data_IF_387330700132
#
_entry.id   IF_387330700132
#
_cell.length_a   1.000
_cell.length_b   1.000
_cell.length_c   1.000
_cell.angle_alpha   90.00
_cell.angle_beta   90.00
_cell.angle_gamma   90.00
#
_symmetry.space_group_name_H-M   'P 1'
#
loop_
_entity.id
_entity.type
_entity.pdbx_description
1 polymer ?
#
# COMPACT_ATOMS: atom_id res chain seq x y z
N UNK A 1 -29.22 -37.76 -10.04
CA UNK A 1 -29.35 -37.63 -8.36
C UNK A 1 -28.73 -36.74 -7.70
N UNK A 2 -29.62 -35.59 -6.99
CA UNK A 2 -30.94 -35.84 -6.32
C UNK A 2 -30.62 -34.05 -6.02
N UNK A 3 -31.47 -33.17 -6.57
CA UNK A 3 -31.78 -32.38 -6.42
C UNK A 3 -32.73 -32.11 -4.59
N UNK A 4 -32.49 -30.94 -4.17
CA UNK A 4 -33.38 -30.32 -2.68
C UNK A 4 -32.76 -29.52 -2.08
N UNK A 5 -33.15 -28.16 -2.59
CA UNK A 5 -34.36 -27.35 -2.17
C UNK A 5 -34.95 -27.16 -0.61
N UNK A 6 -34.60 -25.90 -0.42
CA UNK A 6 -34.90 -24.89 0.76
C UNK A 6 -35.43 -23.45 0.21
N UNK A 7 -36.39 -23.20 -0.32
CA UNK A 7 -37.31 -21.57 0.05
C UNK A 7 -37.79 -21.47 1.39
N UNK A 8 -37.27 -20.63 2.06
CA UNK A 8 -38.31 -20.60 3.12
C UNK A 8 -38.54 -18.50 2.84
N UNK A 9 -39.93 -18.49 2.92
CA UNK A 9 -40.53 -17.00 2.93
C UNK A 9 -40.45 -16.92 4.47
N UNK A 10 -40.16 -15.91 4.72
CA UNK A 10 -40.77 -15.35 5.95
C UNK A 10 -41.19 -13.90 5.89
N UNK A 11 -42.71 -13.46 5.92
CA UNK A 11 -43.24 -12.49 5.62
C UNK A 11 -43.82 -11.69 7.17
N UNK A 12 -43.47 -11.27 7.68
CA UNK A 12 -43.92 -10.52 8.81
C UNK A 12 -44.46 -8.54 8.80
N UNK A 13 -45.86 -8.85 8.64
CA UNK A 13 -46.58 -7.52 8.77
C UNK A 13 -47.04 -7.41 10.56
N UNK A 14 -46.62 -6.37 10.97
CA UNK A 14 -47.44 -5.32 11.94
C UNK A 14 -47.68 -4.15 12.43
N UNK A 15 -48.37 -4.38 11.99
CA UNK A 15 -49.15 -2.55 12.40
C UNK A 15 -49.18 -2.41 13.58
N UNK A 16 -49.09 -1.19 14.69
CA UNK A 16 -49.77 -0.91 15.84
C UNK A 16 -49.66 0.74 15.49
N UNK A 17 -50.89 1.32 15.55
CA UNK A 17 -50.62 3.16 16.17
C UNK A 17 -50.33 3.20 17.32
N UNK A 18 -49.77 4.28 17.84
CA UNK A 18 -49.93 5.09 18.99
C UNK A 18 -49.71 6.58 18.90
N UNK A 19 -51.00 7.16 19.13
CA UNK A 19 -50.84 8.36 19.32
C UNK A 19 -50.14 8.57 20.81
N UNK A 20 -48.96 9.63 20.97
CA UNK A 20 -48.63 10.66 22.20
C UNK A 20 -48.35 11.37 21.66
N UNK A 21 -48.55 12.72 21.46
CA UNK A 21 -48.12 14.07 21.71
C UNK A 21 -47.11 14.78 22.44
N UNK A 22 -46.52 14.43 21.87
CA UNK A 22 -45.09 16.25 22.99
C UNK A 22 -44.33 16.09 21.86
N UNK A 23 -44.66 17.80 22.26
CA UNK A 23 -44.15 18.90 21.33
C UNK A 23 -42.77 18.76 21.57
N UNK A 24 -42.26 17.68 21.03
CA UNK A 24 -40.47 17.83 21.19
C UNK A 24 -39.71 19.40 20.05
N UNK A 25 -39.26 19.97 20.43
CA UNK A 25 -38.49 21.16 19.31
C UNK A 25 -37.46 20.28 19.26
N UNK A 26 -37.54 20.24 17.25
CA UNK A 26 -36.46 19.86 16.40
C UNK A 26 -35.11 20.12 17.07
N UNK A 27 -34.48 19.36 17.48
CA UNK A 27 -33.07 19.71 17.12
C UNK A 27 -32.52 19.74 16.13
N UNK A 28 -31.42 20.84 15.94
CA UNK A 28 -30.87 20.72 14.61
C UNK A 28 -30.11 19.29 14.07
N UNK A 29 -30.41 18.71 13.33
CA UNK A 29 -30.42 17.79 12.72
C UNK A 29 -28.76 18.23 11.82
N UNK A 30 -27.85 17.75 12.77
CA UNK A 30 -26.38 17.71 11.98
C UNK A 30 -26.39 17.35 11.00
N UNK A 31 -25.94 18.44 9.58
CA UNK A 31 -25.86 18.11 8.77
C UNK A 31 -24.85 16.42 8.37
N UNK A 32 -25.01 15.68 7.74
CA UNK A 32 -23.69 14.56 7.24
C UNK A 32 -22.49 15.47 6.87
N UNK A 33 -21.55 14.92 7.82
CA UNK A 33 -20.40 15.50 7.06
C UNK A 33 -19.92 15.37 5.95
N UNK A 34 -20.39 15.85 5.13
CA UNK A 34 -19.62 14.75 3.34
C UNK A 34 -18.07 14.46 4.18
N UNK A 35 -17.60 13.06 3.72
CA UNK A 35 -16.66 12.89 3.55
C UNK A 35 -15.73 14.07 2.99
N UNK A 36 -14.47 14.77 3.34
CA UNK A 36 -13.71 15.38 2.63
C UNK A 36 -12.97 15.05 1.74
N UNK A 37 -12.98 14.42 0.64
CA UNK A 37 -12.51 13.61 -0.39
C UNK A 37 -10.77 14.09 -0.25
N UNK A 38 -10.35 13.08 0.10
CA UNK A 38 -8.82 13.58 0.16
C UNK A 38 -8.00 14.33 -1.35
N UNK A 39 -8.03 15.07 -1.53
CA UNK A 39 -7.35 16.08 -2.76
C UNK A 39 -6.17 15.72 -2.83
N UNK A 40 -6.23 14.76 -3.78
CA UNK A 40 -5.08 14.21 -4.63
C UNK A 40 -4.82 15.61 -5.28
N UNK A 41 -3.56 15.99 -4.76
CA UNK A 41 -2.57 16.98 -5.36
C UNK A 41 -1.03 16.46 -6.39
N UNK A 42 -0.93 16.88 -7.17
CA UNK A 42 0.54 16.44 -7.68
C UNK A 42 1.16 15.51 -7.05
N UNK A 43 2.14 14.81 -6.74
CA UNK A 43 2.82 13.91 -6.25
C UNK A 43 3.69 14.63 -6.16
N UNK A 44 4.62 14.69 -5.19
CA UNK A 44 5.94 15.66 -5.66
C UNK A 44 6.90 15.00 -6.00
N UNK A 45 7.90 15.15 -6.59
CA UNK A 45 8.99 14.87 -7.28
C UNK A 45 10.00 14.28 -5.59
N UNK A 46 10.09 12.85 -5.68
CA UNK A 46 10.78 12.36 -4.83
C UNK A 46 12.31 12.49 -5.27
N UNK A 47 12.76 13.14 -6.46
CA UNK A 47 14.22 12.93 -6.75
C UNK A 47 14.56 11.79 -7.44
N UNK A 48 15.47 11.35 -7.58
CA UNK A 48 16.08 9.73 -7.63
C UNK A 48 16.03 8.47 -6.82
N UNK A 49 15.02 7.91 -6.50
CA UNK A 49 14.97 6.59 -6.07
C UNK A 49 16.05 5.56 -5.84
N UNK A 50 16.70 5.32 -7.07
CA UNK A 50 18.32 4.48 -6.78
C UNK A 50 19.00 4.78 -5.81
N UNK A 51 19.00 5.81 -5.33
CA UNK A 51 19.83 6.60 -4.02
C UNK A 51 19.45 6.09 -2.82
N UNK A 52 18.16 5.40 -2.73
CA UNK A 52 17.46 4.83 -1.38
C UNK A 52 18.47 3.06 -1.10
N UNK A 53 18.58 2.39 -1.76
CA UNK A 53 19.26 0.97 -2.12
C UNK A 53 20.47 0.95 -2.75
N UNK A 54 21.44 0.64 -2.46
CA UNK A 54 22.89 0.47 -3.34
C UNK A 54 22.57 -1.15 -3.74
N UNK A 55 23.59 -1.55 -5.33
CA UNK A 55 23.28 -2.57 -5.68
C UNK A 55 23.76 -3.73 -4.64
N UNK A 56 24.78 -3.31 -4.14
CA UNK A 56 24.95 -4.20 -3.12
C UNK A 56 24.67 -4.72 -1.96
N UNK A 57 23.74 -3.98 -1.40
CA UNK A 57 22.43 -4.20 -0.59
C UNK A 57 21.06 -4.84 -0.85
N UNK A 58 20.81 -5.00 -1.84
CA UNK A 58 19.75 -5.66 -3.11
C UNK A 58 20.82 -7.46 -2.97
N UNK A 59 21.60 -7.20 -3.49
CA UNK A 59 22.46 -8.36 -3.90
C UNK A 59 22.27 -9.20 -2.34
N UNK A 60 22.91 -8.50 -1.66
CA UNK A 60 23.38 -8.81 -0.17
C UNK A 60 21.82 -9.49 0.72
N UNK A 61 20.86 -9.27 0.33
CA UNK A 61 19.51 -9.19 0.85
C UNK A 61 18.58 -10.38 0.44
N UNK A 62 18.69 -10.15 -1.10
CA UNK A 62 17.96 -11.22 -2.23
C UNK A 62 18.66 -12.37 -2.63
N UNK A 63 20.10 -12.54 -1.70
CA UNK A 63 21.23 -13.52 -2.20
C UNK A 63 20.90 -13.90 -4.04
N UNK A 64 20.39 -12.56 -4.67
CA UNK A 64 20.60 -12.77 -6.26
C UNK A 64 21.18 -12.01 -6.68
N UNK A 65 21.93 -13.06 -7.65
CA UNK A 65 23.52 -12.58 -8.28
C UNK A 65 23.63 -11.09 -8.65
N UNK A 66 24.74 -10.56 -9.38
CA UNK A 66 24.91 -9.23 -9.47
C UNK A 66 23.53 -8.26 -10.30
N UNK A 67 23.51 -7.76 -9.62
CA UNK A 67 22.48 -6.56 -10.30
C UNK A 67 22.58 -4.94 -10.54
N UNK A 68 21.92 -4.61 -11.78
CA UNK A 68 22.15 -3.49 -12.07
C UNK A 68 20.74 -2.48 -12.28
N UNK A 69 21.12 -1.52 -11.53
CA UNK A 69 20.08 -0.21 -11.29
C UNK A 69 19.43 0.63 -12.02
N UNK A 70 18.55 0.92 -12.34
CA UNK A 70 17.49 1.84 -13.56
C UNK A 70 17.24 2.34 -13.01
N UNK A 71 17.14 3.72 -13.26
CA UNK A 71 16.06 5.18 -12.65
C UNK A 71 15.06 5.52 -13.58
N UNK A 72 13.95 5.47 -12.97
CA UNK A 72 12.87 6.69 -13.97
C UNK A 72 11.98 6.98 -13.20
N UNK A 73 11.15 8.02 -14.11
CA UNK A 73 10.21 9.01 -13.03
C UNK A 73 8.52 9.22 -14.18
N UNK A 74 7.87 8.97 -13.14
CA UNK A 74 6.59 9.16 -14.13
C UNK A 74 6.09 10.01 -12.96
N UNK A 75 5.24 11.16 -13.65
CA UNK A 75 4.48 12.47 -13.18
C UNK A 75 3.28 12.53 -11.88
N UNK A 76 3.10 11.07 -11.80
CA UNK A 76 1.37 10.68 -11.30
C UNK A 76 2.13 9.62 -10.55
N UNK A 77 3.07 8.71 -10.62
CA UNK A 77 3.59 7.80 -10.31
C UNK A 77 4.33 7.74 -8.95
N UNK A 78 5.41 8.97 -9.04
CA UNK A 78 6.87 9.34 -8.55
C UNK A 78 8.08 8.72 -9.10
N UNK A 79 9.37 9.02 -8.46
CA UNK A 79 10.55 7.47 -8.77
C UNK A 79 10.72 6.45 -9.06
N UNK A 80 11.10 5.75 -9.71
CA UNK A 80 11.34 4.32 -9.55
C UNK A 80 12.98 4.07 -9.57
N UNK A 81 13.28 2.71 -8.95
CA UNK A 81 14.53 2.54 -9.32
C UNK A 81 13.88 1.05 -9.42
N UNK A 82 14.49 0.34 -10.42
CA UNK A 82 14.77 -0.87 -11.17
C UNK A 82 15.63 -1.77 -10.92
N UNK A 83 16.07 -2.75 -10.38
CA UNK A 83 17.26 -3.42 -9.93
C UNK A 83 17.40 -4.98 -10.69
N UNK A 84 17.96 -5.10 -11.97
CA UNK A 84 17.53 -6.36 -12.91
C UNK A 84 19.09 -6.77 -13.04
N UNK A 85 18.80 -8.04 -13.48
CA UNK A 85 20.13 -8.88 -13.09
C UNK A 85 21.13 -8.58 -14.35
N UNK A 86 22.35 -8.24 -13.87
CA UNK A 86 23.33 -7.69 -14.69
C UNK A 86 23.80 -8.80 -15.64
N UNK A 87 23.82 -10.22 -15.82
CA UNK A 87 24.05 -11.12 -16.87
C UNK A 87 22.91 -12.00 -16.85
N UNK A 88 22.14 -12.37 -17.99
CA UNK A 88 21.44 -13.22 -18.66
C UNK A 88 20.46 -12.93 -18.48
N UNK A 89 20.08 -12.54 -19.29
CA UNK A 89 18.65 -12.74 -20.48
C UNK A 89 17.32 -12.23 -19.70
N UNK A 90 17.36 -12.21 -18.17
CA UNK A 90 16.02 -12.07 -17.59
C UNK A 90 15.23 -10.91 -17.61
N UNK A 91 14.25 -10.81 -18.29
CA UNK A 91 13.24 -9.34 -18.66
C UNK A 91 12.87 -9.16 -16.82
N UNK A 92 12.56 -10.04 -15.79
CA UNK A 92 11.82 -9.70 -14.89
C UNK A 92 12.87 -9.05 -13.79
N UNK A 93 12.61 -7.75 -13.52
CA UNK A 93 13.47 -7.36 -12.19
C UNK A 93 13.26 -7.84 -10.86
N UNK A 94 14.35 -8.22 -10.06
CA UNK A 94 15.07 -8.57 -9.24
C UNK A 94 14.04 -8.03 -7.62
N UNK A 95 14.38 -6.90 -8.01
CA UNK A 95 13.80 -5.72 -7.41
C UNK A 95 12.79 -4.38 -8.13
N UNK A 96 11.54 -4.16 -7.42
CA UNK A 96 11.55 -2.62 -7.75
C UNK A 96 10.93 -1.45 -6.44
N UNK A 97 11.93 -0.10 -6.61
CA UNK A 97 11.64 0.63 -5.93
C UNK A 97 10.98 1.90 -6.07
N UNK A 98 9.66 2.11 -5.66
CA UNK A 98 8.84 2.98 -5.95
C UNK A 98 8.74 4.27 -4.52
N UNK A 99 9.20 5.33 -5.50
CA UNK A 99 9.10 6.19 -4.28
C UNK A 99 8.22 7.64 -4.39
N UNK A 100 7.87 8.55 -3.56
CA UNK A 100 6.73 9.48 -3.70
C UNK A 100 6.70 10.18 -2.48
N UNK A 101 6.29 12.00 -2.54
CA UNK A 101 6.77 12.73 -1.51
C UNK A 101 5.10 13.24 -1.69
N UNK A 102 4.67 12.50 -0.66
CA UNK A 102 2.85 12.99 -0.42
C UNK A 102 2.47 14.53 -0.19
N UNK A 103 1.56 15.27 -0.09
CA UNK A 103 1.49 16.66 1.44
C UNK A 103 1.49 16.76 2.42
N UNK A 104 1.80 15.18 3.02
CA UNK A 104 1.78 14.91 4.26
C UNK A 104 1.92 13.87 4.83
N UNK A 105 2.73 13.56 6.11
CA UNK A 105 2.50 12.29 6.70
C UNK A 105 1.30 11.96 7.00
N UNK A 106 0.10 12.27 7.40
CA UNK A 106 -0.89 12.02 7.25
C UNK A 106 -1.53 11.01 5.83
N UNK A 107 -1.01 11.89 4.32
CA UNK A 107 -1.46 11.26 3.51
C UNK A 107 -0.65 9.76 3.06
N UNK A 108 0.44 9.75 3.83
CA UNK A 108 1.94 9.03 3.14
C UNK A 108 1.11 7.91 3.92
N UNK A 109 0.91 7.77 5.19
CA UNK A 109 0.50 6.67 5.95
C UNK A 109 -1.15 6.16 5.39
N UNK A 110 -2.20 7.24 5.09
CA UNK A 110 -3.28 6.52 4.45
C UNK A 110 -2.53 5.84 3.40
N UNK A 111 -2.21 6.04 2.25
CA UNK A 111 -1.68 5.01 0.93
C UNK A 111 -1.29 3.68 2.23
N UNK A 112 -0.39 3.91 3.14
CA UNK A 112 0.64 1.99 3.25
C UNK A 112 -0.84 1.65 4.08
N UNK A 113 -1.69 2.47 4.88
CA UNK A 113 -2.85 1.04 4.97
C UNK A 113 -4.01 0.90 4.22
N UNK A 114 -4.15 1.70 3.49
CA UNK A 114 -4.68 1.39 2.17
C UNK A 114 -4.20 -0.08 1.29
N UNK A 115 -2.99 -0.22 1.52
CA UNK A 115 -1.94 -1.51 0.72
C UNK A 115 -2.59 -2.95 1.39
N UNK A 116 -3.04 -2.74 2.45
CA UNK A 116 -3.79 -4.12 3.06
C UNK A 116 -2.09 -4.70 3.49
N UNK A 117 -2.44 -5.95 4.49
CA UNK A 117 -1.53 -6.90 5.03
C UNK A 117 -1.19 -6.51 6.79
N UNK A 118 -0.15 -7.34 7.12
CA UNK A 118 0.57 -7.60 8.13
C UNK A 118 1.14 -6.27 8.44
N UNK A 119 1.28 -5.52 9.48
CA UNK A 119 2.03 -4.36 10.24
C UNK A 119 3.29 -4.92 10.34
N UNK A 120 4.56 -4.35 9.65
CA UNK A 120 5.76 -4.29 10.28
C UNK A 120 6.08 -3.99 11.48
N UNK A 121 6.64 -3.41 12.05
CA UNK A 121 7.19 -2.88 13.47
C UNK A 121 8.41 -2.72 13.02
N UNK A 122 8.99 -1.49 13.36
CA UNK A 122 10.10 -0.96 13.36
C UNK A 122 10.70 -0.50 11.76
N UNK A 123 9.98 -0.51 11.03
CA UNK A 123 9.86 0.33 9.38
C UNK A 123 9.15 1.23 9.09
N UNK A 124 10.34 2.54 9.02
CA UNK A 124 9.03 3.85 9.27
C UNK A 124 8.43 4.12 10.18
N UNK A 125 7.22 5.16 9.72
CA UNK A 125 6.71 5.56 10.77
C UNK A 125 5.73 4.55 10.59
N UNK A 126 5.34 3.46 9.62
CA UNK A 126 3.91 3.02 9.61
C UNK A 126 4.74 2.05 8.11
N UNK A 127 3.97 0.25 8.33
CA UNK A 127 4.64 -0.34 7.16
C UNK A 127 3.86 -1.42 6.80
N UNK A 128 3.81 -1.76 6.03
CA UNK A 128 3.20 -2.99 5.47
C UNK A 128 3.24 -4.13 4.65
N UNK A 129 3.61 -5.20 4.92
CA UNK A 129 3.87 -6.46 3.89
C UNK A 129 2.66 -7.00 3.38
N UNK A 130 2.22 -7.32 1.90
CA UNK A 130 1.28 -7.46 1.01
C UNK A 130 1.62 -8.27 -0.14
N UNK A 131 1.18 -9.07 -0.44
CA UNK A 131 1.05 -10.25 -1.82
C UNK A 131 0.08 -9.74 -2.73
N UNK A 132 0.57 -8.73 -3.82
CA UNK A 132 -0.36 -7.76 -4.33
C UNK A 132 -0.77 -8.45 -5.48
N UNK A 133 -2.43 -8.56 -5.90
CA UNK A 133 -3.24 -9.73 -6.82
C UNK A 133 -2.29 -11.42 -6.64
N UNK A 134 -1.72 -11.84 -5.29
CA UNK A 134 -0.90 -12.93 -5.14
C UNK A 134 0.16 -13.42 -5.93
N UNK A 135 1.01 -12.56 -6.85
CA UNK A 135 1.78 -12.74 -7.41
C UNK A 135 3.23 -11.49 -6.80
N UNK A 136 4.10 -12.34 -6.34
CA UNK A 136 5.08 -11.43 -5.95
C UNK A 136 4.79 -10.96 -3.89
N UNK A 137 5.98 -10.33 -3.47
CA UNK A 137 5.49 -10.09 -2.61
C UNK A 137 5.95 -8.19 -2.47
N UNK A 138 5.72 -7.44 -1.72
CA UNK A 138 5.43 -5.83 -1.50
C UNK A 138 5.38 -5.53 -0.02
N UNK A 139 6.52 -4.72 0.15
CA UNK A 139 6.12 -3.76 1.27
C UNK A 139 5.96 -2.19 1.01
N UNK A 140 5.06 -1.81 1.65
CA UNK A 140 4.60 -0.48 1.58
C UNK A 140 4.86 0.04 2.68
N UNK A 141 5.74 1.23 2.53
CA UNK A 141 6.07 2.17 4.07
C UNK A 141 6.03 3.66 3.57
N UNK A 142 5.68 4.41 4.79
CA UNK A 142 5.87 5.81 5.20
C UNK A 142 6.92 6.53 6.33
N UNK A 143 7.30 7.50 5.56
CA UNK A 143 8.33 8.26 6.76
C UNK A 143 8.18 9.73 6.56
N UNK A 144 7.77 10.22 7.79
CA UNK A 144 7.46 11.99 6.93
C UNK A 144 6.40 11.87 6.02
N UNK A 145 6.64 12.51 5.11
CA UNK A 145 5.83 12.75 4.09
C UNK A 145 6.07 11.78 2.85
N UNK A 146 7.16 11.04 3.11
CA UNK A 146 7.70 9.71 1.68
C UNK A 146 6.59 8.77 2.45
N UNK A 147 6.54 8.20 0.75
CA UNK A 147 5.49 7.06 0.72
C UNK A 147 6.60 5.88 -0.20
N UNK A 148 6.74 5.23 0.08
CA UNK A 148 7.89 3.91 -0.34
C UNK A 148 6.94 2.68 -0.39
N UNK A 149 7.43 2.12 -2.22
CA UNK A 149 6.89 0.69 -2.36
C UNK A 149 7.82 0.16 -2.87
N UNK A 150 8.49 -1.24 -1.56
CA UNK A 150 9.44 -2.18 -2.43
C UNK A 150 8.55 -3.53 -3.02
N UNK A 151 8.73 -3.64 -4.37
CA UNK A 151 8.23 -4.79 -4.82
C UNK A 151 8.86 -5.88 -5.61
N UNK A 152 8.41 -7.11 -5.19
CA UNK A 152 9.62 -8.20 -6.13
C UNK A 152 8.48 -9.06 -6.88
N UNK A 153 8.33 -9.66 -7.67
CA UNK A 153 8.11 -11.15 -8.32
C UNK A 153 9.27 -12.32 -8.97
N UNK A 154 10.63 -11.90 -8.23
CA UNK A 154 11.25 -12.56 -8.37
C UNK A 154 11.30 -13.84 -7.64
N UNK A 155 11.37 -15.06 -8.43
CA UNK A 155 11.03 -16.39 -7.20
C UNK A 155 12.01 -16.49 -5.80
N UNK A 156 13.05 -16.08 -6.39
CA UNK A 156 13.95 -15.95 -5.34
C UNK A 156 14.37 -14.76 -4.46
N UNK A 157 13.38 -13.60 -4.32
CA UNK A 157 13.10 -12.73 -3.37
C UNK A 157 12.72 -13.17 -2.49
N UNK A 158 12.56 -13.28 -0.70
CA UNK A 158 11.66 -13.39 0.20
C UNK A 158 11.05 -12.31 0.13
N UNK A 159 9.64 -12.35 1.29
CA UNK A 159 9.39 -11.50 1.98
C UNK A 159 10.41 -11.10 3.06
N UNK A 160 11.41 -11.80 4.12
CA UNK A 160 12.04 -11.25 4.72
C UNK A 160 12.83 -10.11 4.20
N UNK A 161 13.59 -10.85 3.11
CA UNK A 161 14.33 -9.77 2.22
C UNK A 161 13.81 -8.39 1.47
N UNK A 162 12.66 -8.61 1.15
CA UNK A 162 11.93 -7.17 1.22
C UNK A 162 11.79 -6.53 2.96
N UNK A 163 11.55 -7.04 3.66
CA UNK A 163 11.46 -6.31 5.50
C UNK A 163 12.58 -5.78 5.35
N UNK A 164 14.04 -6.85 5.37
CA UNK A 164 15.61 -6.17 5.39
C UNK A 164 15.63 -4.80 4.77
N UNK A 165 15.54 -4.88 3.69
CA UNK A 165 15.62 -4.23 2.43
C UNK A 165 15.14 -2.72 3.01
N UNK A 166 13.23 -2.94 3.36
CA UNK A 166 12.74 -1.62 3.68
C UNK A 166 13.14 -0.99 4.95
N UNK A 167 13.51 -1.61 6.20
CA UNK A 167 14.25 -1.07 7.26
C UNK A 167 15.73 -0.72 7.08
N UNK A 168 15.86 -0.66 6.22
CA UNK A 168 17.60 0.14 5.70
C UNK A 168 17.40 1.12 4.74
N UNK A 169 16.12 0.92 4.27
CA UNK A 169 16.21 2.58 3.59
C UNK A 169 14.95 3.36 4.11
N UNK A 170 14.10 2.49 5.71
CA UNK A 170 13.58 3.83 6.24
C UNK A 170 14.73 4.64 6.71
N UNK A 171 15.77 3.80 6.95
CA UNK A 171 16.91 4.47 7.55
C UNK A 171 17.48 6.19 7.03
N UNK A 172 16.98 6.03 5.42
CA UNK A 172 17.66 7.17 5.12
C UNK A 172 16.46 7.95 4.39
N UNK A 173 14.86 7.27 4.66
CA UNK A 173 14.42 8.49 4.65
C UNK A 173 14.21 9.70 5.60
#
# INVERSE_FOLDING_TARGET
>A
MDARGWLAAGVLTGALAGCGGSTSTPSPTAAPSTPQGLVVGPARDFGDACRLLTASEVQSATSVGPVTPGSSKDPQLGSYCTYRPAAGGSSVPVLTVQAVTEYSAAAARAMVDQSGGPTLSGVGDDARAAKPGGLGSAVYLSKGASYVVLSSIHKDVTEQALEKLAGTLAGRL
#
